data_IF_806667902044
#
_entry.id   IF_806667902044
#
_cell.length_a   1.000
_cell.length_b   1.000
_cell.length_c   1.000
_cell.angle_alpha   90.00
_cell.angle_beta   90.00
_cell.angle_gamma   90.00
#
_symmetry.space_group_name_H-M   'P 1'
#
loop_
_entity.id
_entity.type
_entity.pdbx_description
1 polymer ?
#
# COMPACT_ATOMS: atom_id res chain seq x y z
N UNK A 1 -19.04 -43.53 -24.50
CA UNK A 1 -18.53 -42.53 -24.62
C UNK A 1 -18.30 -41.08 -23.78
N UNK A 2 -17.06 -41.12 -23.54
CA UNK A 2 -16.33 -40.90 -22.19
C UNK A 2 -16.14 -39.43 -22.08
N UNK A 3 -16.87 -38.45 -21.13
CA UNK A 3 -17.03 -37.31 -20.75
C UNK A 3 -15.80 -36.71 -20.38
N UNK A 4 -14.70 -36.37 -21.19
CA UNK A 4 -13.70 -35.54 -19.94
C UNK A 4 -14.16 -34.21 -19.33
N UNK A 5 -14.13 -34.21 -17.95
CA UNK A 5 -14.33 -32.86 -17.78
C UNK A 5 -12.97 -32.52 -17.03
N UNK A 6 -12.02 -31.65 -17.92
CA UNK A 6 -10.67 -31.09 -18.04
C UNK A 6 -11.05 -29.52 -16.97
N UNK A 7 -11.05 -29.82 -15.51
CA UNK A 7 -11.42 -28.36 -14.61
C UNK A 7 -9.80 -28.45 -14.09
N UNK A 8 -8.66 -27.78 -15.24
CA UNK A 8 -7.73 -27.62 -14.10
C UNK A 8 -7.95 -26.56 -12.55
N UNK A 9 -6.99 -27.36 -11.58
CA UNK A 9 -7.02 -26.93 -10.53
C UNK A 9 -5.89 -25.69 -10.59
N UNK A 10 -6.95 -24.31 -9.90
CA UNK A 10 -6.90 -23.20 -9.92
C UNK A 10 -5.36 -22.89 -8.84
N UNK A 11 -4.56 -22.85 -8.84
CA UNK A 11 -3.53 -22.78 -8.23
C UNK A 11 -3.60 -22.02 -6.77
N UNK A 12 -4.01 -22.90 -5.42
CA UNK A 12 -4.37 -22.16 -4.38
C UNK A 12 -3.23 -21.34 -3.78
N UNK A 13 -3.34 -20.09 -3.83
CA UNK A 13 -1.79 -19.04 -3.54
C UNK A 13 -1.50 -19.70 -2.18
N UNK A 14 0.10 -20.13 -1.67
CA UNK A 14 0.41 -20.46 -0.40
C UNK A 14 -0.05 -20.00 0.87
N UNK A 15 -0.53 -20.41 1.65
CA UNK A 15 -1.18 -19.41 2.79
C UNK A 15 -0.21 -19.56 3.77
N UNK A 16 0.24 -17.98 3.88
CA UNK A 16 1.62 -17.29 4.76
C UNK A 16 0.85 -17.92 6.39
N UNK A 17 1.59 -18.50 7.13
CA UNK A 17 1.07 -18.61 8.36
C UNK A 17 1.55 -17.10 9.11
N UNK A 18 0.35 -16.55 9.23
CA UNK A 18 0.37 -14.88 10.66
C UNK A 18 0.80 -15.30 11.86
N UNK A 19 1.55 -14.92 12.29
CA UNK A 19 2.08 -14.48 13.45
C UNK A 19 0.59 -13.56 14.90
N UNK A 20 0.85 -12.30 13.54
CA UNK A 20 -0.01 -11.16 14.33
C UNK A 20 -1.47 -11.96 14.32
N UNK A 21 -2.30 -10.94 15.61
CA UNK A 21 -3.35 -11.43 15.47
C UNK A 21 -4.24 -9.51 16.11
N UNK A 22 -5.48 -9.65 16.25
CA UNK A 22 -6.37 -8.72 16.61
C UNK A 22 -5.86 -7.43 16.23
N UNK A 23 -5.84 -6.52 16.88
CA UNK A 23 -5.91 -5.01 16.19
C UNK A 23 -4.49 -4.78 15.00
N UNK A 24 -3.35 -5.62 16.01
CA UNK A 24 -2.41 -5.58 14.62
C UNK A 24 -2.42 -6.05 13.38
N UNK A 25 -3.18 -7.00 13.15
CA UNK A 25 -3.75 -7.00 11.88
C UNK A 25 -4.22 -6.05 10.89
N UNK A 26 -5.06 -4.74 11.73
CA UNK A 26 -5.67 -4.01 10.85
C UNK A 26 -5.15 -2.88 10.82
N UNK A 27 -4.21 -2.85 11.75
CA UNK A 27 -2.95 -1.89 11.08
C UNK A 27 -1.60 -1.91 10.48
N UNK A 28 -1.84 -3.20 9.88
CA UNK A 28 -0.23 -3.94 9.18
C UNK A 28 -1.18 -3.71 7.69
N UNK A 29 -0.79 -3.03 6.15
CA UNK A 29 -1.02 -2.94 5.19
C UNK A 29 -1.01 -4.40 4.40
N UNK A 30 0.02 -4.88 5.22
CA UNK A 30 0.16 -6.25 3.79
C UNK A 30 -0.54 -7.08 4.33
N UNK A 31 -1.55 -6.97 5.29
CA UNK A 31 -2.36 -8.26 5.76
C UNK A 31 -3.81 -7.71 6.24
N UNK A 32 -3.51 -6.33 6.34
CA UNK A 32 -5.36 -5.99 6.16
C UNK A 32 -6.39 -5.97 5.17
N UNK A 33 -7.40 -6.59 4.97
CA UNK A 33 -7.77 -6.82 4.09
C UNK A 33 -9.49 -5.69 4.36
N UNK A 34 -9.70 -4.93 5.09
CA UNK A 34 -10.95 -4.58 5.78
C UNK A 34 -11.89 -4.74 5.71
N UNK A 35 -13.09 -4.91 5.19
CA UNK A 35 -14.28 -5.02 4.92
C UNK A 35 -14.24 -6.86 4.19
N UNK A 36 -13.02 -6.71 3.44
CA UNK A 36 -12.99 -8.35 2.69
C UNK A 36 -12.72 -9.50 3.44
N UNK A 37 -12.91 -9.34 4.94
CA UNK A 37 -11.74 -10.23 5.87
C UNK A 37 -13.52 -11.15 6.07
N UNK A 38 -13.66 -12.20 5.86
CA UNK A 38 -14.79 -13.06 5.84
C UNK A 38 -14.92 -13.43 7.63
N UNK A 39 -15.82 -13.45 7.52
CA UNK A 39 -16.41 -14.03 9.70
C UNK A 39 -15.48 -15.13 10.06
N UNK A 40 -15.31 -16.13 9.13
CA UNK A 40 -14.10 -17.30 9.66
C UNK A 40 -12.79 -16.53 9.81
N UNK A 41 -12.25 -15.59 9.05
CA UNK A 41 -11.04 -14.95 9.07
C UNK A 41 -10.89 -14.13 10.34
N UNK A 42 -12.41 -13.40 10.51
CA UNK A 42 -12.64 -12.15 11.68
C UNK A 42 -12.65 -13.09 13.01
N UNK A 43 -12.88 -14.40 13.33
CA UNK A 43 -12.66 -14.98 14.55
C UNK A 43 -11.65 -15.81 14.58
N UNK A 44 -10.61 -16.31 13.63
CA UNK A 44 -9.34 -17.09 13.44
C UNK A 44 -8.42 -15.80 13.83
N UNK A 45 -8.64 -14.73 13.35
CA UNK A 45 -8.05 -13.79 13.93
C UNK A 45 -7.85 -12.94 14.67
N UNK A 46 -9.26 -12.90 15.26
CA UNK A 46 -9.27 -12.22 16.55
C UNK A 46 -9.56 -10.42 16.31
N UNK A 47 -10.34 -10.62 14.86
CA UNK A 47 -10.79 -8.94 14.68
C UNK A 47 -12.24 -9.07 14.85
N UNK A 48 -13.17 -9.80 15.27
CA UNK A 48 -14.55 -9.82 14.80
C UNK A 48 -14.84 -8.59 16.19
N UNK A 49 -15.43 -7.93 15.99
CA UNK A 49 -16.10 -6.86 16.62
C UNK A 49 -15.25 -5.34 16.56
N UNK A 50 -14.18 -5.35 15.88
CA UNK A 50 -13.08 -4.66 15.66
C UNK A 50 -13.82 -3.44 13.65
N UNK A 51 -14.57 -4.56 13.34
CA UNK A 51 -14.75 -4.05 12.13
C UNK A 51 -16.37 -4.29 11.82
N UNK A 52 -16.65 -3.20 11.32
CA UNK A 52 -18.35 -3.14 11.03
C UNK A 52 -18.78 -4.16 10.81
N UNK A 53 -20.30 -4.66 11.07
CA UNK A 53 -20.68 -6.20 10.66
C UNK A 53 -21.17 -6.48 9.28
N UNK A 54 -20.15 -5.83 8.24
CA UNK A 54 -20.57 -6.30 6.87
C UNK A 54 -19.17 -6.22 5.97
N UNK A 55 -19.41 -7.21 4.86
CA UNK A 55 -18.87 -7.93 4.24
C UNK A 55 -18.67 -7.36 2.64
N UNK A 56 -17.85 -7.07 2.71
CA UNK A 56 -17.30 -6.53 0.97
C UNK A 56 -16.76 -7.28 0.27
N UNK A 57 -16.93 -7.36 -1.19
CA UNK A 57 -15.95 -8.07 -1.66
C UNK A 57 -14.82 -7.19 -2.53
N UNK A 58 -13.43 -6.99 -2.90
CA UNK A 58 -12.69 -6.61 -3.41
C UNK A 58 -13.06 -5.42 -4.46
N UNK A 59 -14.22 -6.09 -5.06
CA UNK A 59 -14.45 -5.29 -6.41
C UNK A 59 -15.64 -4.08 -5.56
N UNK A 60 -16.43 -4.17 -4.44
CA UNK A 60 -17.39 -3.28 -4.27
C UNK A 60 -16.03 -2.28 -3.27
N UNK A 61 -14.91 -2.60 -2.58
CA UNK A 61 -14.00 -1.87 -1.59
C UNK A 61 -13.29 -1.05 -3.14
N UNK A 62 -13.26 -1.31 -4.39
CA UNK A 62 -12.54 -0.48 -5.70
C UNK A 62 -13.36 0.54 -5.76
N UNK A 63 -14.77 -0.02 -6.03
CA UNK A 63 -15.92 1.39 -6.29
C UNK A 63 -16.13 2.67 -4.94
N UNK A 64 -15.64 1.81 -3.64
CA UNK A 64 -15.80 3.03 -2.54
C UNK A 64 -14.69 3.91 -2.96
N UNK A 65 -13.05 3.32 -3.22
CA UNK A 65 -12.26 4.47 -3.26
C UNK A 65 -12.50 5.30 -4.62
N UNK A 66 -12.90 4.12 -5.59
CA UNK A 66 -12.90 5.13 -6.96
C UNK A 66 -13.95 6.67 -7.03
N UNK A 67 -14.92 6.10 -5.93
CA UNK A 67 -15.95 7.07 -5.80
C UNK A 67 -15.45 8.26 -4.80
N UNK A 68 -14.30 8.14 -3.48
CA UNK A 68 -14.07 8.99 -3.10
C UNK A 68 -13.02 9.94 -4.12
N UNK A 69 -11.98 9.22 -4.46
CA UNK A 69 -11.17 9.71 -5.75
C UNK A 69 -11.76 10.44 -6.65
N UNK A 70 -12.84 10.36 -7.30
CA UNK A 70 -13.69 11.05 -7.98
C UNK A 70 -14.20 12.66 -7.22
N UNK A 71 -14.25 11.98 -6.29
CA UNK A 71 -14.69 13.47 -5.38
C UNK A 71 -14.22 14.12 -5.43
N UNK A 72 -12.25 14.12 -5.15
CA UNK A 72 -11.40 14.89 -4.96
C UNK A 72 -11.42 15.65 -6.60
N UNK A 73 -10.92 17.63 -6.08
CA UNK A 73 -10.65 18.05 -7.15
C UNK A 73 -9.18 18.44 -7.57
N UNK A 74 -8.54 18.31 -6.76
CA UNK A 74 -7.09 18.54 -6.91
C UNK A 74 -6.43 17.23 -6.99
N UNK A 75 -5.34 16.96 -8.20
CA UNK A 75 -4.45 15.78 -8.49
C UNK A 75 -3.63 15.51 -7.03
N UNK A 76 -2.99 16.26 -6.45
CA UNK A 76 -2.73 16.53 -4.88
C UNK A 76 -3.30 15.59 -3.82
N UNK A 77 -5.13 16.09 -3.86
CA UNK A 77 -5.90 15.16 -3.01
C UNK A 77 -5.80 14.00 -3.57
N UNK A 78 -6.17 13.62 -4.49
CA UNK A 78 -6.46 12.25 -5.31
C UNK A 78 -4.98 11.00 -5.12
N UNK A 79 -3.55 12.41 -4.97
CA UNK A 79 -2.57 11.80 -4.34
C UNK A 79 -2.32 11.00 -3.01
N UNK A 80 -3.06 11.87 -2.49
CA UNK A 80 -3.12 11.94 -0.70
C UNK A 80 -4.07 10.69 -0.83
N UNK A 81 -5.17 10.70 -1.62
CA UNK A 81 -5.85 9.32 -0.93
C UNK A 81 -5.17 8.25 -1.69
N UNK A 82 -4.52 8.23 -2.73
CA UNK A 82 -4.24 6.58 -3.09
C UNK A 82 -3.07 6.28 -2.16
N UNK A 83 -2.13 7.40 -1.31
CA UNK A 83 -1.05 6.82 -0.65
C UNK A 83 -1.38 6.88 0.88
N UNK A 84 -2.63 7.02 1.37
CA UNK A 84 -3.59 6.87 2.49
C UNK A 84 -4.38 5.12 2.46
N UNK A 85 -4.01 5.31 0.84
CA UNK A 85 -4.92 3.86 0.64
C UNK A 85 -3.88 2.79 0.86
N UNK A 86 -2.56 3.02 -0.03
CA UNK A 86 -1.35 2.39 0.48
C UNK A 86 -0.96 1.84 2.04
N UNK A 87 -0.95 2.79 2.83
CA UNK A 87 -0.73 2.71 3.96
C UNK A 87 -1.82 1.78 5.14
N UNK A 88 -2.83 1.77 4.90
CA UNK A 88 -3.92 1.40 4.84
C UNK A 88 -4.09 -0.73 4.48
N UNK A 89 -4.37 -0.51 3.33
CA UNK A 89 -4.03 -1.78 2.86
C UNK A 89 -3.90 -1.81 1.27
N UNK A 90 -2.62 -2.63 1.47
CA UNK A 90 -1.71 -2.20 -0.03
C UNK A 90 -2.35 -3.47 -1.30
N UNK A 91 -2.75 -4.00 -0.62
CA UNK A 91 -3.53 -5.21 -2.24
C UNK A 91 -4.61 -4.81 -3.00
N UNK A 92 -5.68 -3.95 -1.57
CA UNK A 92 -6.17 -2.91 -2.57
C UNK A 92 -5.87 -1.86 -3.39
N UNK A 93 -4.58 -1.32 -2.99
CA UNK A 93 -4.31 -0.02 -3.40
C UNK A 93 -3.53 -0.89 -4.81
N UNK A 94 -2.72 -1.87 -4.97
CA UNK A 94 -2.27 -1.99 -5.90
C UNK A 94 -3.65 -2.90 -7.08
N UNK A 95 -4.42 -3.30 -6.06
CA UNK A 95 -5.68 -3.78 -7.31
C UNK A 95 -6.56 -2.25 -8.19
N UNK A 96 -6.21 -1.19 -7.10
CA UNK A 96 -7.02 0.32 -7.63
C UNK A 96 -6.11 0.70 -8.85
N UNK A 97 -4.75 0.18 -8.79
CA UNK A 97 -3.64 1.04 -9.60
C UNK A 97 -4.07 -0.20 -11.08
N UNK A 98 -3.95 -0.96 -10.76
CA UNK A 98 -4.14 -2.24 -11.63
C UNK A 98 -5.40 -2.42 -12.45
N UNK A 99 -6.52 -1.23 -12.08
CA UNK A 99 -7.60 -1.45 -12.41
C UNK A 99 -7.98 -0.42 -14.10
N UNK A 100 -7.07 0.57 -13.57
CA UNK A 100 -6.77 1.79 -15.05
C UNK A 100 -5.84 2.63 -15.06
N UNK A 101 -4.51 1.53 -14.80
CA UNK A 101 -2.71 2.05 -14.89
C UNK A 101 -2.62 3.61 -15.81
N UNK A 102 -3.20 3.69 -16.87
CA UNK A 102 -3.06 5.11 -17.66
C UNK A 102 -3.45 6.31 -16.82
N UNK A 103 -4.56 6.09 -16.01
CA UNK A 103 -5.41 6.88 -15.31
C UNK A 103 -4.66 7.47 -14.03
N UNK A 104 -3.92 6.37 -13.18
CA UNK A 104 -3.48 6.21 -12.05
C UNK A 104 -1.90 7.02 -11.89
N UNK A 105 -1.28 6.18 -12.99
CA UNK A 105 0.02 6.86 -13.23
C UNK A 105 0.58 8.21 -13.10
N UNK A 106 -0.07 9.19 -13.73
CA UNK A 106 0.12 10.65 -13.46
C UNK A 106 -0.12 10.82 -12.12
N UNK A 107 -1.23 10.32 -11.57
CA UNK A 107 -1.12 10.27 -10.27
C UNK A 107 -0.12 10.07 -9.28
N UNK A 108 0.08 8.85 -9.15
CA UNK A 108 1.34 8.56 -8.20
C UNK A 108 2.58 8.50 -8.72
N UNK A 109 2.86 8.78 -10.05
CA UNK A 109 4.14 9.10 -10.47
C UNK A 109 4.82 10.63 -10.87
N UNK A 110 4.95 10.81 -12.05
CA UNK A 110 5.06 11.68 -13.30
C UNK A 110 3.70 12.47 -13.58
N UNK A 111 3.70 13.51 -13.72
CA UNK A 111 3.84 14.89 -12.55
C UNK A 111 3.68 15.38 -10.94
N UNK A 112 2.69 14.97 -10.74
CA UNK A 112 1.78 15.08 -9.60
C UNK A 112 2.28 14.49 -8.27
N UNK A 113 3.78 13.54 -7.95
CA UNK A 113 4.27 13.27 -7.71
C UNK A 113 5.29 14.12 -6.94
N UNK A 114 5.97 14.77 -7.68
CA UNK A 114 6.80 16.50 -7.92
C UNK A 114 6.12 17.28 -6.90
N UNK A 115 4.80 17.31 -7.19
CA UNK A 115 4.05 18.59 -6.22
C UNK A 115 3.91 18.12 -4.80
N UNK A 116 4.10 16.89 -4.48
CA UNK A 116 3.65 16.15 -3.46
C UNK A 116 5.44 16.20 -2.79
N UNK A 117 6.33 16.12 -3.23
CA UNK A 117 7.87 16.23 -2.63
C UNK A 117 7.85 17.44 -2.12
N UNK A 118 7.23 18.90 -3.39
CA UNK A 118 7.10 20.16 -2.96
C UNK A 118 6.73 20.55 -1.09
N UNK A 119 5.63 19.63 -1.25
CA UNK A 119 4.80 19.92 -0.15
C UNK A 119 5.26 18.57 0.74
N UNK A 120 6.07 18.25 0.81
CA UNK A 120 6.04 16.92 1.31
C UNK A 120 6.22 16.82 2.78
N UNK A 121 6.79 17.95 3.67
CA UNK A 121 6.42 18.45 4.93
C UNK A 121 4.84 18.83 5.39
N UNK A 122 4.05 19.51 4.73
CA UNK A 122 2.90 19.65 5.27
C UNK A 122 2.58 17.92 4.71
N UNK A 123 2.49 17.31 4.18
CA UNK A 123 1.54 16.32 3.31
C UNK A 123 2.21 14.65 4.14
N UNK A 124 2.86 15.00 5.12
CA UNK A 124 3.75 14.03 5.54
C UNK A 124 3.02 13.31 6.76
N UNK A 125 2.73 11.61 6.93
CA UNK A 125 1.80 11.52 7.53
C UNK A 125 2.10 9.96 8.41
N UNK A 126 2.56 9.37 7.42
CA UNK A 126 3.04 7.81 8.05
C UNK A 126 4.68 7.97 6.98
N UNK A 127 5.66 7.07 7.60
CA UNK A 127 7.20 7.75 7.09
C UNK A 127 7.26 6.06 6.47
N UNK A 128 7.74 6.21 5.18
CA UNK A 128 7.81 5.04 3.96
C UNK A 128 9.61 5.15 3.14
N UNK A 129 9.54 3.99 3.71
CA UNK A 129 11.65 3.95 3.51
C UNK A 129 12.39 4.05 4.71
N UNK A 130 13.23 4.26 4.31
CA UNK A 130 14.67 4.58 5.23
C UNK A 130 14.95 6.02 5.03
N UNK A 131 15.68 6.81 5.91
CA UNK A 131 16.04 7.91 6.04
C UNK A 131 17.25 7.99 6.27
N UNK A 132 18.53 7.85 5.28
CA UNK A 132 19.98 8.18 6.06
C UNK A 132 20.69 9.41 5.34
N UNK A 133 21.18 9.74 6.64
CA UNK A 133 21.99 11.15 6.97
C UNK A 133 23.26 11.27 6.50
N UNK A 134 23.95 12.25 6.52
CA UNK A 134 25.85 12.19 6.73
C UNK A 134 26.17 11.78 7.48
N UNK A 135 25.55 12.34 9.24
CA UNK A 135 25.60 11.97 9.85
C UNK A 135 25.36 10.43 11.06
N UNK A 136 25.33 9.67 9.65
CA UNK A 136 24.94 8.12 10.28
C UNK A 136 25.82 7.21 10.24
N UNK A 137 27.02 7.93 9.29
CA UNK A 137 28.16 7.61 9.08
C UNK A 137 29.08 6.59 10.47
N UNK A 138 29.27 5.29 9.91
CA UNK A 138 29.26 4.14 10.84
C UNK A 138 28.35 3.42 11.66
N UNK A 139 26.79 4.13 11.47
CA UNK A 139 25.94 3.45 11.88
C UNK A 139 25.06 2.62 10.99
N UNK A 140 25.08 3.13 9.56
CA UNK A 140 24.42 2.59 8.68
C UNK A 140 23.95 1.18 8.51
N UNK A 141 24.51 0.02 8.82
CA UNK A 141 24.08 -1.11 9.49
C UNK A 141 22.85 -1.62 10.30
N UNK A 142 23.21 -0.84 11.66
CA UNK A 142 22.35 -0.63 12.41
C UNK A 142 20.57 -0.35 11.69
N UNK A 143 20.71 0.85 11.34
CA UNK A 143 19.98 1.15 10.68
C UNK A 143 18.92 0.56 9.77
N UNK A 144 19.65 -0.33 8.61
CA UNK A 144 19.08 -1.00 7.73
C UNK A 144 18.33 -2.48 8.81
N UNK A 145 19.17 -2.54 9.59
CA UNK A 145 18.38 -3.69 10.93
C UNK A 145 17.07 -3.37 11.28
N UNK A 146 16.74 -1.76 11.60
CA UNK A 146 15.69 -1.45 12.02
C UNK A 146 14.11 -1.89 10.90
N UNK A 147 14.68 -2.06 10.02
CA UNK A 147 13.53 -2.06 8.33
C UNK A 147 12.85 -3.60 9.27
N UNK A 148 11.21 -3.42 8.70
CA UNK A 148 11.05 -4.64 9.10
C UNK A 148 10.95 -6.12 8.39
N UNK A 149 11.43 -5.91 6.75
CA UNK A 149 11.73 -7.13 6.56
C UNK A 149 13.10 -7.63 5.78
N UNK A 150 13.22 -8.37 6.01
CA UNK A 150 14.82 -9.53 5.89
C UNK A 150 14.57 -9.65 4.33
N UNK A 151 14.12 -10.14 3.35
CA UNK A 151 14.28 -10.63 2.55
C UNK A 151 13.90 -9.35 1.25
N UNK A 152 15.37 -8.37 1.07
CA UNK A 152 14.69 -6.68 -0.01
C UNK A 152 15.88 -7.55 -1.13
N UNK A 153 14.66 -7.24 -2.25
CA UNK A 153 15.45 -7.72 -3.54
C UNK A 153 15.99 -6.68 -4.58
N UNK A 154 15.17 -5.04 -4.08
CA UNK A 154 15.11 -4.22 -4.79
C UNK A 154 15.19 -2.67 -3.85
N UNK A 155 16.23 -1.85 -4.35
CA UNK A 155 16.09 -0.75 -3.22
C UNK A 155 16.18 0.47 -4.32
N UNK A 156 15.71 0.96 -4.59
CA UNK A 156 15.30 2.72 -4.39
C UNK A 156 15.81 4.19 -3.95
N UNK A 157 17.03 4.66 -4.33
CA UNK A 157 17.61 5.38 -3.44
C UNK A 157 18.15 6.68 -4.23
N UNK A 158 17.54 8.00 -3.86
CA UNK A 158 17.74 9.70 -4.20
C UNK A 158 18.21 10.07 -3.00
N UNK A 159 19.10 11.17 -3.14
CA UNK A 159 19.62 12.24 -2.45
C UNK A 159 19.00 13.43 -2.66
N UNK A 160 17.92 13.38 -3.12
CA UNK A 160 16.85 14.72 -3.17
C UNK A 160 17.26 16.10 -4.43
N UNK A 161 18.72 15.56 -4.23
CA UNK A 161 19.40 16.96 -5.05
C UNK A 161 18.83 17.48 -6.45
N UNK A 162 18.43 16.27 -7.30
CA UNK A 162 17.94 16.81 -8.42
C UNK A 162 16.45 15.54 -8.58
N UNK A 163 15.04 15.98 -8.18
CA UNK A 163 13.82 15.81 -8.60
C UNK A 163 13.55 16.21 -9.99
N UNK A 164 13.40 15.66 -11.11
CA UNK A 164 13.71 15.56 -12.56
C UNK A 164 13.79 17.01 -12.66
N UNK A 165 13.14 17.97 -12.78
CA UNK A 165 13.08 19.06 -13.36
C UNK A 165 12.36 19.98 -12.45
N UNK A 166 12.52 19.95 -10.94
CA UNK A 166 11.99 20.87 -9.74
C UNK A 166 13.07 21.27 -9.22
N UNK A 167 14.33 20.96 -9.39
CA UNK A 167 15.77 20.98 -8.68
C UNK A 167 15.80 20.26 -7.49
N UNK A 168 16.69 21.15 -6.37
CA UNK A 168 16.69 20.78 -4.89
C UNK A 168 15.54 20.08 -4.11
N UNK A 169 15.23 19.25 -3.80
CA UNK A 169 13.90 19.29 -2.99
C UNK A 169 13.90 17.97 -1.40
N UNK A 170 15.63 18.10 -1.35
CA UNK A 170 16.48 17.37 -0.29
C UNK A 170 15.08 17.68 1.12
N UNK A 171 15.95 16.72 1.65
CA UNK A 171 15.74 16.84 3.19
C UNK A 171 16.80 16.96 4.62
#
# INVERSE_FOLDING_TARGET
CSCRAGGSPVSRGRALAVKKRGYDITRNPHLNKGMAFTLEERLQLGIHGLLPPCFLSQDVQVLRVMKNYENKSSDLDKYIVLMTLQDRNEKLFYRVLTSDIERFMPIVYTPTVGLACQQYGLAFRRPRGLFITIHDKGHIATMLNSWPEENIKAIVVTDGERILGLGDLGS
#
